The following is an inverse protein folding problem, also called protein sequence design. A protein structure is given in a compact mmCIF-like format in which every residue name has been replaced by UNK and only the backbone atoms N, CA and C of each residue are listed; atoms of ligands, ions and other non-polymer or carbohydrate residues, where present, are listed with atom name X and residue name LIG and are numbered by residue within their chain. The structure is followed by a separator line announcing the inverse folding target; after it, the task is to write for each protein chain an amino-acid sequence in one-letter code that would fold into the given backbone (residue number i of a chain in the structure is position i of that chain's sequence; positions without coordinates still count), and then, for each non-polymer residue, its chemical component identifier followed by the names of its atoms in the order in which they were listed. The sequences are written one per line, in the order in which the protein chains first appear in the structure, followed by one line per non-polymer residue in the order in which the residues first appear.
data_IF_294815865160
#
_entry.id   IF_294815865160
#
_cell.length_a   1.000
_cell.length_b   1.000
_cell.length_c   1.000
_cell.angle_alpha   90.00
_cell.angle_beta   90.00
_cell.angle_gamma   90.00
#
_symmetry.space_group_name_H-M   'P 1'
#
loop_
_entity.id
_entity.type
_entity.pdbx_description
1 polymer ?
#
# COMPACT_ATOMS: atom_id res chain seq x y z
N UNK A 1 -12.37 3.51 -16.39
CA UNK A 1 -11.23 4.45 -16.29
C UNK A 1 -9.53 4.24 -16.83
N UNK A 2 -9.28 4.92 -17.38
CA UNK A 2 -7.92 5.11 -18.36
C UNK A 2 -6.97 6.27 -17.80
N UNK A 3 -6.36 6.35 -18.99
CA UNK A 3 -4.69 7.00 -18.63
C UNK A 3 -4.97 8.58 -18.72
N UNK A 4 -6.03 9.16 -18.20
CA UNK A 4 -6.21 10.24 -18.00
C UNK A 4 -6.80 10.45 -16.26
N UNK A 5 -7.33 9.28 -15.84
CA UNK A 5 -7.49 9.39 -14.62
C UNK A 5 -6.56 10.06 -13.51
N UNK A 6 -4.80 9.94 -13.71
CA UNK A 6 -4.44 10.74 -12.68
C UNK A 6 -4.88 12.83 -13.45
N UNK A 7 -4.26 12.63 -14.25
CA UNK A 7 -4.57 14.19 -14.99
C UNK A 7 -5.56 14.75 -14.56
N UNK A 8 -7.02 14.09 -15.07
CA UNK A 8 -8.33 14.73 -14.46
C UNK A 8 -8.50 14.96 -13.16
N UNK A 9 -7.68 13.75 -12.25
CA UNK A 9 -7.72 14.19 -10.50
C UNK A 9 -6.65 15.49 -10.65
N UNK A 10 -5.70 15.34 -10.79
CA UNK A 10 -5.20 16.41 -10.85
C UNK A 10 -5.02 18.34 -11.25
N UNK A 11 -6.18 18.33 -12.44
CA UNK A 11 -6.43 19.13 -13.30
C UNK A 11 -8.04 19.71 -11.98
N UNK A 12 -8.38 19.32 -11.29
CA UNK A 12 -9.68 18.98 -10.53
C UNK A 12 -9.14 19.41 -9.23
N UNK A 13 -8.41 18.81 -8.49
CA UNK A 13 -8.19 19.08 -7.08
C UNK A 13 -7.01 20.06 -6.87
N UNK A 14 -5.79 19.62 -8.12
CA UNK A 14 -4.80 20.38 -8.03
C UNK A 14 -4.10 20.02 -6.72
N UNK A 15 -2.60 20.38 -6.22
CA UNK A 15 -1.85 19.54 -5.42
C UNK A 15 -2.24 19.87 -3.66
N UNK A 16 -3.55 20.52 -4.03
CA UNK A 16 -3.63 20.83 -2.19
C UNK A 16 -4.65 19.63 -1.80
N UNK A 17 -4.63 18.60 -2.67
CA UNK A 17 -5.83 17.49 -2.30
C UNK A 17 -4.95 16.44 -1.82
N UNK A 18 -4.21 16.54 -0.52
CA UNK A 18 -4.10 14.85 0.09
C UNK A 18 -5.38 14.38 1.03
N UNK A 19 -6.08 13.27 0.42
CA UNK A 19 -6.92 12.47 0.87
C UNK A 19 -7.63 11.43 -0.15
N UNK A 20 -8.91 11.04 0.34
CA UNK A 20 -9.43 9.99 -0.36
C UNK A 20 -10.45 10.39 -1.60
N UNK A 21 -10.71 9.93 -2.87
CA UNK A 21 -11.74 10.14 -4.23
C UNK A 21 -12.85 8.84 -4.12
N UNK A 22 -13.60 8.95 -3.78
CA UNK A 22 -14.55 7.63 -3.96
C UNK A 22 -14.77 7.71 -5.19
N UNK A 23 -15.19 7.08 -6.49
CA UNK A 23 -15.35 6.59 -7.46
C UNK A 23 -16.68 5.87 -7.35
N UNK A 24 -17.97 6.68 -7.78
CA UNK A 24 -18.77 5.74 -7.88
C UNK A 24 -19.62 4.55 -9.42
N UNK A 25 -20.26 3.73 -9.36
CA UNK A 25 -20.39 3.12 -10.54
C UNK A 25 -19.62 2.16 -11.15
N UNK A 26 -18.44 1.71 -10.48
CA UNK A 26 -17.88 0.09 -10.85
C UNK A 26 -18.55 -0.41 -10.22
N UNK A 27 -19.08 -1.87 -10.74
CA UNK A 27 -19.30 -2.82 -10.34
C UNK A 27 -18.21 -3.85 -10.39
N UNK A 28 -18.01 -3.94 -9.10
CA UNK A 28 -16.61 -4.82 -8.77
C UNK A 28 -16.92 -6.61 -8.58
N UNK A 29 -15.71 -7.06 -8.95
CA UNK A 29 -15.61 -8.38 -9.19
C UNK A 29 -16.21 -9.46 -7.88
N UNK A 30 -17.13 -9.71 -7.78
CA UNK A 30 -17.67 -11.33 -7.11
C UNK A 30 -16.13 -11.78 -6.89
N UNK A 31 -16.10 -12.04 -5.09
CA UNK A 31 -15.48 -12.90 -4.47
C UNK A 31 -15.19 -14.61 -5.25
N UNK A 32 -16.08 -15.42 -5.85
CA UNK A 32 -15.98 -15.86 -6.53
C UNK A 32 -14.90 -15.84 -8.11
N UNK A 33 -15.65 -14.96 -8.47
CA UNK A 33 -14.38 -14.42 -9.96
C UNK A 33 -12.98 -13.64 -9.79
N UNK A 34 -13.08 -13.08 -8.67
CA UNK A 34 -11.37 -12.72 -7.89
C UNK A 34 -11.18 -14.11 -7.43
N UNK A 35 -11.57 -15.23 -7.35
CA UNK A 35 -10.91 -16.44 -6.31
C UNK A 35 -10.42 -17.46 -7.94
N UNK A 36 -11.13 -17.36 -9.04
CA UNK A 36 -11.00 -17.75 -10.26
C UNK A 36 -9.57 -16.98 -11.00
N UNK A 37 -9.88 -16.04 -10.97
CA UNK A 37 -9.10 -15.08 -11.39
C UNK A 37 -7.33 -15.15 -11.39
N UNK A 38 -6.92 -15.08 -10.15
CA UNK A 38 -6.13 -14.72 -9.41
C UNK A 38 -5.23 -15.92 -9.23
N UNK A 39 -4.29 -15.94 -10.12
CA UNK A 39 -3.09 -17.17 -10.30
C UNK A 39 -2.29 -16.92 -9.29
N UNK A 40 -1.24 -17.50 -8.52
CA UNK A 40 -0.45 -17.57 -8.12
C UNK A 40 0.41 -16.58 -8.09
N UNK A 41 1.03 -15.72 -7.28
CA UNK A 41 2.34 -14.91 -7.44
C UNK A 41 3.40 -16.00 -8.05
N UNK A 42 4.36 -15.00 -8.51
CA UNK A 42 6.14 -15.41 -9.48
C UNK A 42 6.36 -15.79 -8.12
N UNK A 43 7.13 -16.87 -7.82
CA UNK A 43 7.95 -17.54 -6.77
C UNK A 43 9.37 -16.56 -6.39
N UNK A 44 9.76 -15.42 -7.77
CA UNK A 44 10.42 -14.40 -7.27
C UNK A 44 10.50 -14.04 -6.70
N UNK A 45 9.14 -13.37 -6.07
CA UNK A 45 8.62 -12.09 -5.57
C UNK A 45 8.89 -12.74 -3.86
N UNK A 46 9.39 -11.87 -3.27
CA UNK A 46 9.82 -12.17 -2.03
C UNK A 46 8.57 -11.50 -0.65
N UNK A 47 7.85 -10.96 -1.26
CA UNK A 47 6.76 -10.35 -0.88
C UNK A 47 5.62 -11.44 -0.75
N UNK A 48 5.63 -12.23 0.45
CA UNK A 48 4.37 -13.23 0.60
C UNK A 48 3.75 -13.41 1.77
N UNK A 49 4.32 -12.64 2.88
CA UNK A 49 3.92 -12.02 4.23
C UNK A 49 4.84 -11.18 4.57
N UNK A 50 3.80 -10.99 6.26
CA UNK A 50 4.22 -10.51 7.36
C UNK A 50 4.74 -10.98 8.63
N UNK A 51 5.24 -10.53 9.51
CA UNK A 51 5.24 -10.70 11.02
C UNK A 51 5.36 -9.43 11.65
N UNK A 52 4.46 -9.60 12.97
CA UNK A 52 4.78 -8.21 13.77
C UNK A 52 5.79 -8.73 15.13
N UNK A 53 6.01 -7.63 15.24
CA UNK A 53 7.04 -7.73 16.84
C UNK A 53 6.50 -6.31 17.18
N UNK A 54 6.00 -6.69 18.95
CA UNK A 54 5.79 -5.34 19.44
C UNK A 54 7.31 -4.44 19.57
N UNK A 55 7.34 -3.66 19.69
CA UNK A 55 7.88 -2.04 20.00
C UNK A 55 8.03 -1.77 21.44
N UNK A 56 6.52 -1.28 21.30
CA UNK A 56 5.90 -0.97 23.04
C UNK A 56 4.69 -0.89 22.57
N UNK A 57 4.07 -0.85 23.59
CA UNK A 57 2.43 -0.87 23.86
C UNK A 57 1.70 0.66 23.15
N UNK A 58 1.04 0.37 22.37
CA UNK A 58 1.01 1.02 21.21
C UNK A 58 1.39 1.36 20.09
N UNK A 59 3.06 0.74 19.90
CA UNK A 59 3.41 0.63 18.40
C UNK A 59 3.90 -0.44 17.85
N UNK A 60 4.02 -1.14 16.91
CA UNK A 60 5.06 -2.25 16.57
C UNK A 60 5.71 -2.04 15.46
N UNK A 61 6.11 -3.09 14.94
CA UNK A 61 6.92 -3.14 13.99
C UNK A 61 6.53 -4.65 12.64
N UNK A 62 6.62 -4.14 11.96
CA UNK A 62 6.06 -4.87 10.58
C UNK A 62 7.01 -5.35 9.76
N UNK A 63 7.63 -6.70 9.59
CA UNK A 63 8.40 -6.89 8.82
C UNK A 63 8.11 -8.41 7.87
N UNK A 64 8.78 -8.30 6.57
CA UNK A 64 8.85 -9.15 5.83
C UNK A 64 8.72 -10.62 6.58
N UNK A 65 7.81 -11.62 6.12
CA UNK A 65 8.27 -12.57 6.62
C UNK A 65 7.70 -14.30 5.62
N UNK A 66 8.16 -14.98 5.62
CA UNK A 66 7.63 -16.11 4.92
C UNK A 66 6.58 -16.97 5.46
N UNK A 67 5.52 -17.23 4.81
CA UNK A 67 4.15 -17.89 5.94
C UNK A 67 4.83 -19.66 6.25
N UNK A 68 4.38 -19.79 6.63
CA UNK A 68 4.95 -21.84 7.24
C UNK A 68 3.84 -22.40 5.95
N UNK A 69 4.78 -22.64 4.82
CA UNK A 69 4.04 -23.16 3.76
C UNK A 69 3.98 -22.09 2.04
N UNK A 70 3.19 -22.49 1.38
CA UNK A 70 3.37 -21.38 0.41
C UNK A 70 1.70 -20.73 0.55
N UNK A 71 2.25 -19.35 -0.21
CA UNK A 71 1.11 -18.07 -0.22
C UNK A 71 -0.24 -18.68 -0.28
N UNK A 72 -1.22 -18.32 0.24
CA UNK A 72 -2.41 -18.30 0.20
C UNK A 72 -3.15 -17.46 -0.45
N UNK A 73 -4.33 -17.46 -0.94
CA UNK A 73 -5.34 -16.62 -1.17
C UNK A 73 -5.91 -16.18 0.04
N UNK A 74 -6.86 -15.28 0.37
CA UNK A 74 -7.61 -15.03 1.42
C UNK A 74 -9.18 -15.47 1.06
N UNK A 75 -9.98 -15.84 1.99
CA UNK A 75 -11.06 -15.97 1.69
C UNK A 75 -11.90 -14.55 1.11
N UNK A 76 -12.17 -14.04 -0.40
CA UNK A 76 -12.98 -13.17 -0.48
C UNK A 76 -14.01 -13.06 -0.36
N UNK A 77 -14.83 -13.95 0.45
CA UNK A 77 -16.50 -13.58 0.91
C UNK A 77 -16.24 -13.65 1.92
N UNK A 78 -15.59 -13.47 3.08
CA UNK A 78 -15.62 -13.49 3.91
C UNK A 78 -16.56 -11.69 4.60
N UNK A 79 -17.55 -11.60 5.00
CA UNK A 79 -17.99 -10.32 5.52
C UNK A 79 -16.84 -9.56 6.23
N UNK A 80 -16.62 -8.35 6.61
CA UNK A 80 -15.73 -7.51 7.14
C UNK A 80 -15.99 -7.32 8.28
N UNK A 81 -15.34 -7.48 9.20
CA UNK A 81 -16.32 -7.74 10.78
C UNK A 81 -16.16 -5.94 10.73
N UNK A 82 -17.59 -5.59 11.25
CA UNK A 82 -18.20 -3.87 11.78
C UNK A 82 -17.29 -3.54 13.05
N UNK A 83 -15.63 -3.57 12.94
CA UNK A 83 -15.30 -2.99 13.86
C UNK A 83 -14.43 -1.67 13.94
N UNK A 84 -14.78 -0.79 14.94
CA UNK A 84 -13.99 0.43 15.40
C UNK A 84 -12.91 0.54 14.39
N UNK A 85 -12.44 1.44 13.63
CA UNK A 85 -11.21 1.27 13.05
C UNK A 85 -9.95 1.46 14.10
N UNK A 86 -10.01 2.44 14.90
CA UNK A 86 -9.10 3.25 15.90
C UNK A 86 -9.11 2.32 16.47
N UNK A 87 -10.18 1.53 17.59
CA UNK A 87 -9.61 0.45 18.20
C UNK A 87 -8.88 -0.91 17.86
N UNK A 88 -9.66 -0.96 16.73
CA UNK A 88 -8.75 -2.24 15.62
C UNK A 88 -7.29 -1.94 15.63
N UNK A 89 -7.05 -1.00 15.62
CA UNK A 89 -5.44 -0.44 15.02
C UNK A 89 -4.70 -0.67 16.24
N UNK A 90 -5.50 -0.15 17.49
CA UNK A 90 -4.80 0.23 18.28
C UNK A 90 -4.68 -1.08 19.24
N UNK A 91 -5.39 -1.80 19.02
CA UNK A 91 -5.44 -3.24 19.73
C UNK A 91 -3.97 -3.85 18.81
N UNK A 92 -3.97 -4.36 17.54
CA UNK A 92 -3.24 -4.90 16.63
C UNK A 92 -1.86 -4.23 17.46
N UNK A 93 -1.61 -2.59 17.73
CA UNK A 93 -0.35 -1.65 18.55
C UNK A 93 -0.08 -2.45 20.13
N UNK A 94 -1.42 -2.85 20.38
CA UNK A 94 -0.56 -3.41 21.69
C UNK A 94 -0.47 -4.97 21.99
N UNK A 95 -0.88 -5.43 21.35
CA UNK A 95 -0.75 -6.93 21.42
C UNK A 95 -1.49 -7.98 20.04
N UNK A 96 -0.28 -7.48 18.92
CA UNK A 96 0.45 -8.07 17.72
C UNK A 96 0.34 -9.47 17.20
N UNK A 97 -0.60 -9.72 16.07
CA UNK A 97 -0.32 -11.37 16.22
C UNK A 97 1.26 -11.73 16.11
N UNK A 98 1.36 -13.60 16.55
CA UNK A 98 2.43 -14.17 16.68
C UNK A 98 2.68 -14.83 15.52
N UNK A 99 1.53 -14.75 14.71
CA UNK A 99 1.84 -16.02 13.41
C UNK A 99 1.89 -14.86 11.67
N UNK A 100 2.74 -15.60 11.52
CA UNK A 100 2.76 -14.89 9.93
C UNK A 100 1.86 -15.04 9.19
N UNK A 101 1.19 -13.15 8.50
CA UNK A 101 0.19 -13.25 7.75
C UNK A 101 0.77 -13.04 6.36
N UNK A 102 -0.06 -14.34 5.94
CA UNK A 102 -0.26 -13.82 4.25
C UNK A 102 -0.19 -12.89 3.62
N UNK A 103 0.48 -11.94 2.79
CA UNK A 103 0.56 -10.43 2.08
C UNK A 103 1.15 -10.59 1.19
N UNK A 104 1.02 -10.36 0.25
CA UNK A 104 1.75 -10.28 -1.29
C UNK A 104 1.49 -8.93 -1.66
N UNK A 105 2.54 -8.65 -2.45
CA UNK A 105 2.39 -6.90 -2.41
C UNK A 105 3.78 -6.90 -3.86
N UNK A 106 2.86 -6.92 -4.97
CA UNK A 106 3.82 -7.05 -6.52
C UNK A 106 3.17 -7.01 -7.72
N UNK A 107 3.22 -7.47 -8.53
CA UNK A 107 2.77 -6.98 -9.89
C UNK A 107 1.66 -8.18 -10.07
N UNK A 108 0.33 -7.46 -10.79
CA UNK A 108 -0.36 -8.32 -11.36
C UNK A 108 -1.02 -9.76 -11.32
N UNK A 109 -1.27 -10.40 -10.40
CA UNK A 109 -1.62 -11.78 -10.47
C UNK A 109 -2.97 -12.39 -11.32
N UNK A 110 -3.15 -11.67 -12.24
CA UNK A 110 -3.92 -12.04 -12.76
C UNK A 110 -4.20 -12.07 -14.61
N UNK A 111 -4.61 -12.40 -15.69
CA UNK A 111 -4.09 -12.60 -17.02
C UNK A 111 -4.47 -10.87 -17.65
N UNK A 112 -3.39 -10.48 -18.15
CA UNK A 112 -3.41 -8.89 -18.54
C UNK A 112 -4.48 -8.13 -19.07
N UNK A 113 -5.27 -9.29 -20.20
CA UNK A 113 -6.97 -8.83 -20.52
C UNK A 113 -8.07 -8.73 -19.38
N UNK A 114 -7.34 -8.93 -18.23
CA UNK A 114 -8.59 -8.73 -17.12
C UNK A 114 -9.33 -7.16 -17.05
N UNK A 115 -10.80 -7.08 -16.99
CA UNK A 115 -11.08 -5.83 -16.80
C UNK A 115 -10.73 -5.27 -15.97
N UNK A 116 -10.27 -5.63 -14.77
CA UNK A 116 -9.79 -4.60 -13.70
C UNK A 116 -8.28 -3.88 -13.49
N UNK A 117 -7.68 -4.75 -14.71
CA UNK A 117 -6.29 -4.23 -14.77
C UNK A 117 -6.39 -3.08 -15.46
N UNK A 118 -7.05 -2.64 -16.34
CA UNK A 118 -7.20 -1.21 -16.62
C UNK A 118 -7.63 -0.24 -15.83
N UNK A 119 -8.45 -0.28 -14.60
CA UNK A 119 -8.84 0.21 -13.90
C UNK A 119 -7.64 1.90 -13.55
N UNK A 120 -6.58 1.33 -13.25
CA UNK A 120 -5.43 2.38 -12.56
C UNK A 120 -4.53 2.26 -13.84
N UNK A 121 -4.21 3.55 -14.37
CA UNK A 121 -3.00 3.36 -15.40
C UNK A 121 -2.37 4.51 -14.58
N UNK A 122 -0.90 4.16 -14.95
CA UNK A 122 0.24 4.98 -14.72
C UNK A 122 0.24 6.44 -15.23
N UNK A 123 -0.42 6.72 -16.42
CA UNK A 123 -0.33 7.99 -17.19
C UNK A 123 0.63 7.63 -18.05
N UNK A 124 1.29 8.70 -18.48
CA UNK A 124 2.40 9.07 -19.44
C UNK A 124 3.82 8.11 -18.26
N UNK A 125 3.79 7.62 -17.08
CA UNK A 125 4.59 7.02 -16.14
C UNK A 125 4.75 5.65 -17.11
N UNK A 126 3.98 5.26 -17.75
CA UNK A 126 3.97 4.22 -17.98
C UNK A 126 4.62 4.07 -19.61
N UNK A 127 5.08 4.78 -20.12
CA UNK A 127 5.94 5.10 -21.33
C UNK A 127 7.45 5.50 -20.93
N UNK A 128 7.72 5.44 -19.40
CA UNK A 128 8.96 6.05 -19.27
C UNK A 128 10.03 5.15 -19.66
N UNK A 129 9.65 3.46 -19.47
CA UNK A 129 10.54 2.60 -20.18
C UNK A 129 10.79 2.77 -21.69
N UNK A 130 9.82 3.07 -22.40
CA UNK A 130 9.88 3.23 -23.77
C UNK A 130 10.81 4.29 -23.94
N UNK A 131 10.81 5.56 -23.22
CA UNK A 131 11.19 6.90 -23.17
C UNK A 131 12.82 6.32 -23.28
N UNK A 132 12.99 6.13 -22.04
CA UNK A 132 14.27 5.58 -21.46
C UNK A 132 15.26 4.73 -22.38
N UNK A 133 14.53 3.66 -23.20
CA UNK A 133 14.89 2.97 -24.46
C UNK A 133 15.46 3.99 -25.34
N UNK A 134 14.71 4.62 -25.85
CA UNK A 134 14.95 5.87 -27.25
C UNK A 134 15.89 6.53 -26.73
N UNK A 135 16.07 6.81 -25.33
CA UNK A 135 17.07 7.75 -25.06
C UNK A 135 18.44 7.44 -24.88
N UNK A 136 18.50 6.09 -24.58
CA UNK A 136 19.78 5.10 -25.07
C UNK A 136 20.85 5.56 -26.09
N UNK A 137 21.64 6.70 -25.68
CA UNK A 137 23.03 7.04 -26.84
C UNK A 137 24.30 6.82 -25.90
N UNK A 138 24.27 5.93 -24.35
CA UNK A 138 25.18 6.69 -23.53
C UNK A 138 25.91 4.57 -23.09
N UNK A 139 27.09 4.85 -22.82
CA UNK A 139 27.61 4.10 -22.69
C UNK A 139 27.36 3.74 -20.80
N UNK A 140 27.07 2.62 -20.27
CA UNK A 140 27.19 2.66 -19.49
C UNK A 140 25.18 1.88 -18.27
N UNK A 141 24.17 2.29 -19.39
CA UNK A 141 22.72 2.28 -19.29
C UNK A 141 22.88 0.15 -19.05
N UNK A 142 22.28 -0.10 -18.10
CA UNK A 142 22.04 -1.75 -17.65
C UNK A 142 21.26 -2.19 -18.32
N UNK A 143 19.88 -1.16 -18.68
CA UNK A 143 18.42 -1.61 -19.56
C UNK A 143 18.13 -2.37 -18.24
N UNK A 144 18.60 -2.84 -16.84
CA UNK A 144 17.68 -3.13 -16.19
C UNK A 144 16.83 -2.45 -14.93
N UNK A 145 16.96 -0.64 -15.38
CA UNK A 145 16.44 0.13 -14.62
C UNK A 145 15.30 1.16 -15.32
N UNK A 146 14.86 0.62 -16.62
CA UNK A 146 13.84 1.10 -17.24
C UNK A 146 12.45 1.20 -16.87
N UNK A 147 12.08 -0.24 -16.17
CA UNK A 147 10.84 -0.25 -15.65
C UNK A 147 10.94 -0.25 -14.26
N UNK A 148 10.48 0.86 -13.57
CA UNK A 148 10.37 0.75 -11.83
C UNK A 148 8.90 0.29 -11.51
N UNK A 149 9.26 -1.09 -11.48
CA UNK A 149 7.94 -1.92 -10.85
C UNK A 149 7.49 -1.06 -9.82
N UNK A 150 5.79 -0.84 -9.70
CA UNK A 150 4.99 -0.47 -8.77
C UNK A 150 5.50 1.18 -8.57
N UNK A 151 5.53 1.98 -10.03
CA UNK A 151 5.94 3.10 -10.13
C UNK A 151 5.47 3.06 -11.30
N UNK A 152 6.21 2.90 -12.64
CA UNK A 152 5.43 2.46 -14.14
C UNK A 152 4.63 1.59 -14.33
N UNK A 153 4.25 0.48 -13.57
CA UNK A 153 3.31 -0.61 -13.73
C UNK A 153 2.67 -0.55 -11.94
N UNK A 154 1.01 -0.63 -12.26
CA UNK A 154 0.29 -1.09 -11.15
C UNK A 154 1.03 -2.11 -9.96
N UNK A 155 0.74 -2.31 -8.97
CA UNK A 155 0.85 -3.58 -8.12
C UNK A 155 -0.51 -3.75 -7.61
N UNK A 156 -0.71 -4.44 -6.96
CA UNK A 156 -1.95 -5.69 -6.42
C UNK A 156 -1.00 -6.25 -5.00
N UNK A 157 -2.14 -5.79 -4.19
CA UNK A 157 -1.98 -5.97 -2.78
C UNK A 157 -2.90 -6.86 -2.60
N UNK A 158 -2.51 -8.10 -1.78
CA UNK A 158 -3.58 -9.37 -2.09
C UNK A 158 -2.69 -9.95 -0.54
N UNK A 159 -3.93 -9.76 0.82
CA UNK A 159 -3.92 -9.74 2.06
C UNK A 159 -4.90 -10.88 2.79
N UNK A 160 -4.48 -11.55 3.90
CA UNK A 160 -5.39 -12.18 4.97
C UNK A 160 -5.34 -10.69 6.01
N UNK A 161 -6.64 -10.81 6.73
CA UNK A 161 -6.98 -10.15 7.91
C UNK A 161 -6.01 -10.10 8.82
N UNK A 162 -5.28 -8.51 9.37
CA UNK A 162 -3.58 -8.51 9.65
C UNK A 162 -2.68 -8.36 9.25
N UNK A 163 -2.65 -8.21 7.69
CA UNK A 163 -2.14 -7.98 6.62
C UNK A 163 -2.06 -6.53 6.72
N UNK A 164 -0.70 -6.28 6.63
CA UNK A 164 -0.26 -4.37 6.92
C UNK A 164 0.67 -4.18 5.65
N UNK A 165 0.96 -2.64 5.31
CA UNK A 165 2.38 -1.69 4.94
C UNK A 165 2.38 -0.86 6.41
N UNK A 166 3.54 -0.67 6.80
CA UNK A 166 3.78 0.32 7.48
C UNK A 166 4.11 2.20 7.03
N UNK A 167 4.20 2.61 8.03
CA UNK A 167 4.39 4.21 7.27
C UNK A 167 5.54 4.47 6.21
N UNK A 168 5.13 5.08 5.57
CA UNK A 168 6.29 5.55 4.39
C UNK A 168 5.11 6.32 3.74
N UNK A 169 6.24 6.92 3.06
CA UNK A 169 5.94 7.92 1.81
C UNK A 169 6.09 7.68 0.35
N UNK A 170 5.93 8.17 -0.44
CA UNK A 170 5.65 7.45 -1.72
C UNK A 170 7.24 8.08 -2.29
N UNK A 171 7.58 7.25 -3.44
CA UNK A 171 8.46 7.37 -4.06
C UNK A 171 9.22 8.65 -4.72
N UNK A 172 10.20 9.56 -4.70
CA UNK A 172 10.46 10.74 -5.18
C UNK A 172 8.93 11.26 -5.17
N UNK A 173 8.40 11.68 -3.88
CA UNK A 173 7.39 12.51 -3.62
C UNK A 173 6.32 12.31 -4.49
N UNK A 174 5.75 11.13 -5.77
CA UNK A 174 5.08 10.47 -6.03
C UNK A 174 3.48 10.61 -5.56
N UNK A 175 1.84 11.22 -6.17
CA UNK A 175 0.76 10.41 -5.87
C UNK A 175 0.70 8.72 -5.71
N UNK A 176 -0.03 8.33 -4.95
CA UNK A 176 -0.32 6.97 -5.20
C UNK A 176 -1.31 7.14 -5.27
N UNK A 177 -2.26 6.06 -5.99
CA UNK A 177 -4.23 5.82 -6.28
C UNK A 177 -4.08 4.06 -6.16
N UNK A 178 -5.14 3.87 -5.13
CA UNK A 178 -5.08 2.85 -5.03
C UNK A 178 -7.05 2.45 -5.19
N UNK A 179 -7.11 1.25 -5.80
CA UNK A 179 -8.28 0.45 -5.92
C UNK A 179 -8.64 -0.70 -4.99
N UNK A 180 -9.24 -0.52 -4.49
CA UNK A 180 -9.78 -1.88 -3.76
C UNK A 180 -10.74 -2.82 -4.04
N UNK A 181 -10.39 -3.85 -4.58
CA UNK A 181 -11.47 -4.86 -5.35
C UNK A 181 -12.58 -6.26 -4.57
N UNK A 182 -12.15 -6.32 -3.64
CA UNK A 182 -12.57 -6.71 -2.56
C UNK A 182 -12.01 -6.30 -1.01
N UNK A 183 -12.81 -6.94 -0.32
CA UNK A 183 -12.31 -6.99 0.89
C UNK A 183 -12.06 -4.99 1.54
N UNK A 184 -11.77 -4.96 2.81
CA UNK A 184 -11.61 -3.85 3.13
C UNK A 184 -10.10 -3.26 3.42
N UNK A 185 -9.55 -1.99 3.50
CA UNK A 185 -8.28 -1.55 3.78
C UNK A 185 -8.51 -0.74 4.61
N UNK A 186 -7.83 -0.49 5.81
CA UNK A 186 -7.88 0.35 6.44
C UNK A 186 -6.82 1.34 6.53
N UNK A 187 -6.57 2.48 6.48
CA UNK A 187 -5.79 3.30 6.27
C UNK A 187 -5.52 4.80 7.54
N UNK A 188 -4.41 5.11 7.71
CA UNK A 188 -3.65 5.91 8.83
C UNK A 188 -3.13 6.80 7.86
N UNK A 189 -3.84 8.04 7.45
CA UNK A 189 -2.83 8.86 6.47
C UNK A 189 -2.82 10.21 7.66
N UNK A 190 -1.38 10.42 7.97
CA UNK A 190 -0.65 11.42 8.72
C UNK A 190 -1.47 12.89 7.93
N UNK A 191 -1.71 13.74 8.61
CA UNK A 191 -2.06 14.79 7.56
C UNK A 191 -0.59 15.85 7.03
N UNK A 192 -0.84 16.25 5.85
CA UNK A 192 0.26 16.74 5.22
C UNK A 192 1.13 17.88 6.04
N UNK A 193 0.51 19.02 7.11
CA UNK A 193 0.94 20.09 8.10
C UNK A 193 1.52 19.35 9.39
N UNK A 194 1.33 17.66 9.66
CA UNK A 194 1.69 17.06 10.46
C UNK A 194 3.16 16.49 10.01
N UNK A 195 3.70 15.97 9.60
CA UNK A 195 4.45 15.25 8.51
C UNK A 195 5.45 15.74 9.13
N UNK A 196 6.08 16.64 9.22
CA UNK A 196 7.40 17.13 10.11
C UNK A 196 7.25 17.24 11.49
N UNK A 197 6.06 17.04 11.99
CA UNK A 197 5.94 16.71 13.55
C UNK A 197 5.68 14.80 13.40
N UNK A 198 5.14 14.54 13.05
CA UNK A 198 5.14 13.09 12.69
C UNK A 198 6.94 12.63 12.82
N UNK A 199 7.23 12.99 11.73
CA UNK A 199 8.92 12.63 11.59
C UNK A 199 9.75 12.54 12.77
N UNK A 200 9.78 13.98 13.12
CA UNK A 200 10.19 14.80 14.05
C UNK A 200 10.46 13.61 15.28
N UNK A 201 8.50 13.17 16.02
CA UNK A 201 8.53 12.07 16.60
C UNK A 201 8.94 10.90 16.83
N UNK A 202 9.20 10.37 15.48
CA UNK A 202 9.99 8.72 15.05
C UNK A 202 11.48 8.87 14.85
N UNK A 203 11.95 10.00 14.72
CA UNK A 203 13.55 10.49 15.12
C UNK A 203 13.82 10.15 16.14
N UNK A 204 13.13 11.30 17.39
CA UNK A 204 13.98 11.24 18.32
C UNK A 204 13.94 10.10 19.05
N UNK A 205 12.84 9.12 18.73
CA UNK A 205 12.64 7.92 19.58
C UNK A 205 13.25 7.27 18.87
N UNK A 206 12.74 6.35 17.83
CA UNK A 206 14.05 5.32 16.65
C UNK A 206 14.72 6.00 15.94
N UNK A 207 15.51 7.09 16.05
CA UNK A 207 16.69 7.72 15.13
C UNK A 207 15.66 8.11 13.53
N UNK A 208 17.19 8.33 12.43
CA UNK A 208 16.72 8.59 11.44
C UNK A 208 18.35 7.54 11.00
N UNK A 209 17.92 7.25 10.01
CA UNK A 209 19.34 6.89 8.78
C UNK A 209 19.69 7.79 8.00
N UNK A 210 20.34 7.92 7.29
CA UNK A 210 21.06 8.04 6.10
C UNK A 210 20.38 8.09 4.48
N UNK A 211 19.22 8.26 4.39
CA UNK A 211 18.47 8.31 3.07
C UNK A 211 17.08 8.57 3.72
N UNK A 212 16.32 9.13 2.05
CA UNK A 212 15.42 10.09 2.00
C UNK A 212 14.28 9.23 2.30
N UNK A 213 14.18 7.98 2.23
CA UNK A 213 13.19 7.20 2.53
C UNK A 213 13.36 6.35 4.05
N UNK A 214 14.21 6.82 5.06
CA UNK A 214 14.39 6.28 6.15
C UNK A 214 13.52 6.21 7.05
N UNK A 215 12.33 6.96 7.03
CA UNK A 215 10.74 6.13 7.79
C UNK A 215 10.37 4.65 7.18
N UNK A 216 10.53 4.47 6.24
CA UNK A 216 10.10 3.10 6.22
C UNK A 216 11.36 1.77 6.55
N UNK A 217 12.00 2.33 6.27
CA UNK A 217 13.08 1.01 7.40
C UNK A 217 12.68 1.23 8.57
N UNK A 218 12.15 2.06 9.20
CA UNK A 218 11.91 1.39 10.48
C UNK A 218 10.30 0.17 10.60
N UNK A 219 9.88 -0.22 9.50
CA UNK A 219 9.03 -1.02 9.68
C UNK A 219 7.85 -0.68 10.75
N UNK A 220 7.45 0.55 10.99
CA UNK A 220 6.49 1.26 11.91
C UNK A 220 5.40 1.04 11.96
N UNK A 221 4.39 0.37 12.96
CA UNK A 221 2.61 0.82 12.56
C UNK A 221 2.47 1.47 13.80
N UNK A 222 2.06 2.43 14.62
CA UNK A 222 1.72 2.93 15.43
C UNK A 222 0.21 3.10 15.23
N UNK A 223 -0.37 3.10 16.81
CA UNK A 223 -1.72 3.24 17.12
C UNK A 223 -2.35 4.27 17.15
N UNK A 224 -3.90 4.78 16.71
CA UNK A 224 -4.29 5.86 16.50
C UNK A 224 -4.16 6.38 18.01
N UNK A 225 -4.15 6.04 19.26
CA UNK A 225 -4.17 6.45 20.59
C UNK A 225 -2.76 7.27 20.84
N UNK A 226 -1.74 6.50 20.47
CA UNK A 226 -0.39 6.76 20.62
C UNK A 226 -0.18 7.84 19.90
N UNK A 227 -0.56 8.39 18.46
CA UNK A 227 -0.45 9.45 17.45
C UNK A 227 -1.16 10.41 17.89
N UNK A 228 -2.62 10.45 18.72
CA UNK A 228 -3.30 11.30 19.48
C UNK A 228 -2.23 12.09 20.58
N UNK A 229 -1.91 10.91 21.67
CA UNK A 229 -0.91 11.18 22.36
C UNK A 229 0.10 12.17 22.34
N UNK A 230 0.77 12.08 21.37
CA UNK A 230 2.28 13.18 20.53
C UNK A 230 1.45 13.80 20.01
N UNK A 231 0.21 14.69 19.86
CA UNK A 231 -0.18 15.50 19.32
C UNK A 231 -0.52 15.85 17.43
N UNK A 232 -0.06 14.33 17.00
CA UNK A 232 -0.11 13.97 15.63
C UNK A 232 -1.31 14.09 15.50
N UNK A 233 -1.87 14.86 14.28
CA UNK A 233 -3.03 14.75 13.49
C UNK A 233 -3.29 13.84 12.54
N UNK A 234 -4.44 12.86 11.99
CA UNK A 234 -4.29 12.22 10.87
C UNK A 234 -5.49 12.44 10.15
N UNK A 235 -5.89 11.77 9.08
CA UNK A 235 -7.25 11.88 8.64
C UNK A 235 -7.82 10.20 9.77
N UNK A 236 -8.94 10.16 10.15
CA UNK A 236 -9.91 9.12 10.44
C UNK A 236 -9.83 7.97 10.19
N UNK A 237 -9.36 6.91 10.53
CA UNK A 237 -8.67 5.52 10.03
C UNK A 237 -10.49 5.27 9.53
N UNK A 238 -10.18 5.38 7.81
CA UNK A 238 -12.00 4.69 7.10
C UNK A 238 -11.80 3.17 7.20
N UNK A 239 -12.82 2.50 7.44
CA UNK A 239 -12.72 1.38 6.16
C UNK A 239 -13.75 1.57 5.58
N UNK A 240 -12.98 0.72 4.43
CA UNK A 240 -13.28 1.18 2.66
C UNK A 240 -13.77 -0.52 2.16
N UNK A 241 -15.03 -0.43 1.95
CA UNK A 241 -15.45 -1.79 1.21
C UNK A 241 -15.51 -1.65 -0.45
N UNK A 242 -15.32 -2.34 -1.40
CA UNK A 242 -15.75 -2.39 -2.53
C UNK A 242 -17.49 -1.98 -2.69
N UNK A 243 -17.87 -1.37 -3.31
CA UNK A 243 -18.99 -1.13 -3.57
C UNK A 243 -19.27 -1.30 -5.01
#
# INVERSE_FOLDING_TARGET
MGPNLAKNLWDKFGPSVGGMIRIEGLSPPTSAELKEKIQRPDQKWDLLGVRYSLDERGTCRVHLAYPEGRFSLPDFSDAAPQEDPERFLDEICANPPKEVINYYVGPQCTDPEEQFNGLLHPGKLGELAKLRRQKAKEPGDSGQDWEVAGVTTPYEHIGHRLSATCFHREDAHYWSANISLSGEKIWVVIKPEFTGAFEAYVRDRYGSLDCDQWLRHHNLLIGPFTLRAAGIKFEDPVIRHSH
#
